data_IF_915646160052
#
_entry.id   IF_915646160052
#
_cell.length_a   1.000
_cell.length_b   1.000
_cell.length_c   1.000
_cell.angle_alpha   90.00
_cell.angle_beta   90.00
_cell.angle_gamma   90.00
#
_symmetry.space_group_name_H-M   'P 1'
#
loop_
_entity.id
_entity.type
_entity.pdbx_description
1 polymer ?
#
# COMPACT_ATOMS: atom_id res chain seq x y z
N UNK A 1 51.77 -21.29 5.43
CA UNK A 1 51.25 -21.08 4.89
C UNK A 1 50.89 -21.21 3.50
N UNK A 2 50.44 -21.99 2.49
CA UNK A 2 50.08 -22.25 0.53
C UNK A 2 49.85 -20.97 0.81
N UNK A 3 49.57 -20.31 -0.65
CA UNK A 3 49.22 -19.19 -1.19
C UNK A 3 47.99 -20.18 -1.86
N UNK A 4 46.29 -20.16 -2.08
CA UNK A 4 45.77 -20.90 -2.88
C UNK A 4 45.86 -20.19 -4.52
N UNK A 5 45.28 -20.85 -5.14
CA UNK A 5 45.20 -20.54 -6.54
C UNK A 5 44.23 -19.89 -6.76
N UNK A 6 44.22 -19.16 -7.87
CA UNK A 6 43.19 -18.05 -8.16
C UNK A 6 41.90 -18.68 -8.81
N UNK A 7 41.48 -20.17 -9.02
CA UNK A 7 40.51 -20.71 -9.01
C UNK A 7 39.64 -20.76 -7.84
N UNK A 8 40.52 -21.47 -6.69
CA UNK A 8 40.33 -21.52 -5.75
C UNK A 8 39.58 -20.35 -4.96
N UNK A 9 40.09 -19.16 -4.83
CA UNK A 9 39.59 -17.66 -4.26
C UNK A 9 38.83 -17.71 -5.17
N UNK A 10 38.12 -18.00 -6.60
CA UNK A 10 37.49 -17.46 -7.19
C UNK A 10 36.00 -18.42 -7.01
N UNK A 11 36.01 -19.87 -6.78
CA UNK A 11 35.18 -20.47 -5.97
C UNK A 11 34.57 -20.42 -4.53
N UNK A 12 36.14 -19.80 -3.79
CA UNK A 12 35.56 -19.29 -1.86
C UNK A 12 34.62 -18.20 -2.65
N UNK A 13 34.69 -17.22 -3.31
CA UNK A 13 34.04 -15.79 -3.91
C UNK A 13 33.11 -15.67 -3.72
N UNK A 14 32.80 -16.98 -4.97
CA UNK A 14 31.47 -17.24 -5.98
C UNK A 14 30.20 -18.04 -4.73
N UNK A 15 30.93 -18.53 -3.80
CA UNK A 15 30.28 -19.15 -2.73
C UNK A 15 29.93 -18.45 -1.70
N UNK A 16 30.94 -17.41 -1.29
CA UNK A 16 30.09 -16.53 -0.13
C UNK A 16 29.24 -15.38 -0.68
N UNK A 17 28.84 -15.47 -2.21
CA UNK A 17 27.98 -14.59 -2.55
C UNK A 17 26.79 -15.09 -2.65
N UNK A 18 26.88 -16.01 -2.94
CA UNK A 18 25.04 -17.50 -2.95
C UNK A 18 24.82 -17.30 -1.75
N UNK A 19 25.85 -17.55 -0.62
CA UNK A 19 24.96 -17.55 0.70
C UNK A 19 24.86 -16.12 0.74
N UNK A 20 25.27 -15.37 0.51
CA UNK A 20 24.65 -13.94 1.22
C UNK A 20 23.17 -13.95 0.68
N UNK A 21 23.23 -14.14 -0.72
CA UNK A 21 22.06 -14.34 -1.61
C UNK A 21 20.70 -14.68 -1.19
N UNK A 22 21.29 -16.18 -1.00
CA UNK A 22 20.45 -17.35 -0.32
C UNK A 22 19.48 -16.41 1.03
N UNK A 23 20.71 -15.93 1.83
CA UNK A 23 20.41 -15.42 3.09
C UNK A 23 19.19 -14.67 2.98
N UNK A 24 19.85 -13.59 1.94
CA UNK A 24 18.74 -12.78 2.05
C UNK A 24 17.63 -12.93 1.23
N UNK A 25 17.23 -13.69 0.24
CA UNK A 25 15.99 -13.88 0.02
C UNK A 25 15.08 -14.69 0.95
N UNK A 26 15.52 -15.82 1.87
CA UNK A 26 15.29 -16.43 2.77
C UNK A 26 14.52 -15.40 4.00
N UNK A 27 15.37 -14.34 4.75
CA UNK A 27 15.11 -13.42 5.58
C UNK A 27 13.52 -12.70 4.31
N UNK A 28 13.59 -12.85 3.33
CA UNK A 28 12.39 -11.93 2.35
C UNK A 28 11.25 -12.75 2.51
N UNK A 29 11.41 -13.97 2.87
CA UNK A 29 9.97 -14.91 2.80
C UNK A 29 10.29 -15.97 0.96
N UNK A 30 11.53 -15.93 0.73
CA UNK A 30 11.62 -16.43 -0.49
C UNK A 30 12.50 -17.33 -0.30
N UNK A 31 12.05 -18.61 -0.36
CA UNK A 31 12.86 -20.09 -0.47
C UNK A 31 14.32 -20.38 -1.31
N UNK A 32 15.08 -19.92 -0.66
CA UNK A 32 16.88 -19.73 -1.19
C UNK A 32 17.09 -21.06 -0.52
N UNK A 33 18.27 -21.31 -1.18
CA UNK A 33 19.41 -22.35 -1.71
C UNK A 33 20.83 -21.73 -1.53
N UNK A 34 21.69 -21.60 -0.98
CA UNK A 34 23.73 -21.81 -1.51
C UNK A 34 23.79 -22.65 -2.59
N UNK A 35 23.24 -23.78 -2.20
CA UNK A 35 23.54 -24.51 -3.61
C UNK A 35 22.56 -24.34 -4.68
N UNK A 36 22.07 -23.46 -5.42
CA UNK A 36 21.64 -22.75 -6.49
C UNK A 36 22.35 -22.02 -6.97
N UNK A 37 22.13 -22.05 -8.70
CA UNK A 37 23.30 -21.00 -8.94
C UNK A 37 22.69 -19.68 -9.36
N UNK A 38 23.65 -18.96 -9.72
CA UNK A 38 23.99 -17.43 -9.10
C UNK A 38 22.50 -16.66 -9.97
N UNK A 39 22.57 -17.29 -11.20
CA UNK A 39 21.50 -17.03 -11.83
C UNK A 39 20.06 -17.50 -11.20
N UNK A 40 19.65 -18.34 -10.33
CA UNK A 40 18.84 -19.22 -9.64
C UNK A 40 18.49 -18.40 -8.58
N UNK A 41 19.14 -17.89 -7.91
CA UNK A 41 19.13 -16.87 -6.95
C UNK A 41 18.72 -15.49 -7.49
N UNK A 42 19.01 -15.02 -8.28
CA UNK A 42 18.85 -14.01 -9.05
C UNK A 42 17.04 -13.67 -9.31
N UNK A 43 16.92 -14.56 -10.22
CA UNK A 43 15.78 -15.33 -10.77
C UNK A 43 14.11 -15.00 -9.73
N UNK A 44 15.35 -15.34 -8.48
CA UNK A 44 13.91 -14.98 -7.03
C UNK A 44 13.73 -14.03 -6.71
N UNK A 45 13.97 -12.80 -6.99
CA UNK A 45 14.75 -11.50 -6.47
C UNK A 45 12.88 -11.09 -6.80
N UNK A 46 12.75 -10.97 -8.21
CA UNK A 46 10.64 -11.42 -8.72
C UNK A 46 10.14 -11.35 -7.79
N UNK A 47 10.30 -12.59 -6.97
CA UNK A 47 9.41 -13.34 -5.78
C UNK A 47 9.48 -12.56 -4.59
N UNK A 48 10.36 -11.42 -4.55
CA UNK A 48 10.77 -11.25 -3.29
C UNK A 48 9.26 -10.31 -2.72
N UNK A 49 8.40 -10.28 -2.46
CA UNK A 49 7.27 -9.39 -1.21
C UNK A 49 7.87 -8.35 -0.81
N UNK A 50 7.95 -7.24 -1.29
CA UNK A 50 8.56 -6.43 -0.95
C UNK A 50 7.30 -5.46 0.60
N UNK A 51 6.25 -5.79 0.72
CA UNK A 51 4.77 -5.38 1.25
C UNK A 51 4.43 -4.02 0.84
N UNK A 52 4.57 -3.67 0.30
CA UNK A 52 4.35 -2.18 -0.84
C UNK A 52 3.63 -2.41 -1.99
N UNK A 53 2.31 -2.90 -1.46
CA UNK A 53 1.72 -2.68 -2.65
C UNK A 53 0.75 -1.28 -3.03
N UNK A 54 0.89 -1.22 -4.63
CA UNK A 54 0.54 0.82 -5.01
C UNK A 54 -0.35 0.50 -6.07
N UNK A 55 -1.08 1.19 -6.03
CA UNK A 55 -2.31 1.49 -7.15
C UNK A 55 -2.66 2.76 -6.95
N UNK A 56 -3.04 3.17 -8.32
CA UNK A 56 -4.04 4.23 -8.40
C UNK A 56 -5.15 4.08 -9.93
N UNK A 57 -5.82 5.20 -9.50
CA UNK A 57 -6.23 6.07 -10.72
C UNK A 57 -7.45 6.97 -11.01
N UNK A 58 -7.96 7.09 -11.43
CA UNK A 58 -9.38 8.11 -11.76
C UNK A 58 -10.40 7.62 -11.84
N UNK A 59 -12.08 8.49 -11.26
CA UNK A 59 -13.13 7.97 -11.60
C UNK A 59 -13.90 8.82 -11.57
N UNK A 60 -15.51 8.92 -11.88
CA UNK A 60 -16.61 9.94 -11.75
C UNK A 60 -17.48 9.64 -11.23
N UNK A 61 -17.64 10.33 -9.56
CA UNK A 61 -18.98 9.79 -9.00
C UNK A 61 -20.18 10.06 -9.28
N UNK A 62 -20.89 9.05 -9.42
CA UNK A 62 -22.41 9.28 -10.68
C UNK A 62 -23.18 9.85 -9.60
N UNK A 63 -24.42 9.78 -9.97
CA UNK A 63 -25.65 10.54 -9.00
C UNK A 63 -25.88 9.90 -7.64
N UNK A 64 -25.51 8.73 -7.18
CA UNK A 64 -25.10 8.38 -5.44
C UNK A 64 -24.21 9.34 -4.77
N UNK A 65 -23.05 9.44 -5.69
CA UNK A 65 -22.02 9.99 -4.92
C UNK A 65 -21.10 8.92 -4.30
N UNK A 66 -21.24 6.94 -4.78
CA UNK A 66 -20.78 6.47 -3.85
C UNK A 66 -19.67 6.24 -5.22
N UNK A 67 -18.44 5.91 -4.88
CA UNK A 67 -17.58 5.34 -5.54
C UNK A 67 -16.56 3.82 -5.18
N UNK A 68 -16.98 2.67 -5.76
CA UNK A 68 -16.37 1.37 -5.78
C UNK A 68 -15.15 1.17 -6.48
N UNK A 69 -14.07 0.70 -5.81
CA UNK A 69 -12.80 0.56 -6.29
C UNK A 69 -12.60 -0.91 -6.19
N UNK A 70 -12.67 -1.54 -6.94
CA UNK A 70 -12.25 -3.66 -6.69
C UNK A 70 -11.21 -4.00 -7.55
N UNK A 71 -10.92 -4.84 -7.64
CA UNK A 71 -9.67 -5.63 -8.52
C UNK A 71 -8.40 -4.80 -8.09
N UNK A 72 -7.87 -4.70 -7.08
CA UNK A 72 -6.58 -3.85 -6.76
C UNK A 72 -5.08 -4.94 -6.51
N UNK A 73 -5.76 -6.37 -6.45
CA UNK A 73 -4.73 -7.61 -6.06
C UNK A 73 -4.43 -7.80 -4.64
N UNK A 74 -4.59 -6.48 -3.83
CA UNK A 74 -4.33 -6.61 -2.74
C UNK A 74 -5.70 -5.65 -1.52
N UNK A 75 -5.49 -5.80 -0.32
CA UNK A 75 -6.78 -5.16 0.56
C UNK A 75 -5.79 -3.84 0.86
N UNK A 76 -6.37 -2.96 0.67
CA UNK A 76 -5.19 -1.63 0.90
C UNK A 76 -5.35 -1.51 2.65
N UNK A 77 -4.36 -1.01 3.05
CA UNK A 77 -4.32 0.15 4.08
C UNK A 77 -4.87 1.69 4.30
N UNK A 78 -4.22 1.79 3.04
CA UNK A 78 -4.35 3.85 3.35
C UNK A 78 -4.84 3.80 1.85
N UNK A 79 -5.44 4.76 1.95
CA UNK A 79 -6.47 5.64 0.55
C UNK A 79 -6.73 6.84 0.81
N UNK A 80 -5.94 7.54 -0.57
CA UNK A 80 -6.23 9.08 -0.56
C UNK A 80 -6.88 9.19 -2.10
N UNK A 81 -7.52 10.10 -1.90
CA UNK A 81 -8.49 10.57 -2.52
C UNK A 81 -8.27 12.02 -3.08
N UNK A 82 -8.35 12.56 -4.48
CA UNK A 82 -7.98 13.86 -4.82
C UNK A 82 -9.02 14.31 -6.02
N UNK A 83 -9.68 15.54 -5.32
CA UNK A 83 -10.86 16.00 -6.30
C UNK A 83 -10.55 16.75 -7.49
N UNK A 84 -10.86 16.86 -8.63
CA UNK A 84 -10.02 17.77 -9.88
C UNK A 84 -10.25 18.94 -9.37
N UNK A 85 -11.09 19.64 -8.43
CA UNK A 85 -11.41 21.03 -7.72
C UNK A 85 -10.58 21.89 -6.81
N UNK A 86 -9.45 20.62 -6.55
CA UNK A 86 -8.28 21.27 -6.02
C UNK A 86 -8.54 20.42 -4.55
N UNK A 87 -9.16 19.77 -4.08
CA UNK A 87 -9.50 19.36 -2.60
C UNK A 87 -8.25 17.77 -2.58
N UNK A 88 -8.44 17.71 -1.27
CA UNK A 88 -7.41 16.53 -0.95
C UNK A 88 -8.27 15.81 0.12
N UNK A 89 -8.82 14.60 -0.07
CA UNK A 89 -9.47 13.99 1.12
C UNK A 89 -8.10 12.82 1.43
N UNK A 90 -8.35 12.45 2.83
CA UNK A 90 -7.46 11.17 3.09
C UNK A 90 -8.25 10.47 3.75
N UNK A 91 -8.36 8.86 3.33
CA UNK A 91 -8.63 7.98 4.07
C UNK A 91 -7.95 6.85 4.79
N UNK A 92 -7.37 7.14 6.00
CA UNK A 92 -6.47 6.53 6.77
C UNK A 92 -7.81 5.23 7.27
N UNK A 93 -7.50 4.09 6.27
CA UNK A 93 -8.17 2.50 7.58
C UNK A 93 -7.40 2.30 8.11
N UNK A 94 -7.53 1.94 9.84
CA UNK A 94 -6.82 1.32 10.28
C UNK A 94 -7.61 0.17 10.48
N UNK A 95 -7.18 -0.91 9.77
CA UNK A 95 -7.55 -2.55 10.22
C UNK A 95 -7.35 -2.76 11.25
N UNK A 96 -8.44 -2.93 12.46
CA UNK A 96 -8.67 -3.28 13.19
C UNK A 96 -8.32 -4.17 14.48
N UNK A 97 -6.66 -4.15 14.09
CA UNK A 97 -6.50 -5.23 15.06
C UNK A 97 -7.27 -4.23 16.66
N UNK A 98 -7.62 -5.35 17.50
CA UNK A 98 -8.35 -4.68 18.62
C UNK A 98 -7.19 -4.01 19.47
N UNK A 99 -8.10 -2.99 19.87
CA UNK A 99 -7.50 -2.03 20.97
C UNK A 99 -7.01 -0.46 20.94
N UNK A 100 -8.19 0.11 20.74
CA UNK A 100 -7.54 1.71 20.08
C UNK A 100 -6.48 2.79 20.84
N UNK A 101 -5.99 3.13 19.69
CA UNK A 101 -5.74 4.69 20.77
C UNK A 101 -4.80 5.68 19.37
N UNK A 102 -5.06 6.98 19.93
CA UNK A 102 -5.02 7.92 18.63
C UNK A 102 -3.97 8.40 18.74
N UNK A 103 -2.92 8.95 17.60
CA UNK A 103 -2.34 10.43 17.40
C UNK A 103 -1.68 10.82 16.11
N UNK A 104 -2.25 11.55 16.02
CA UNK A 104 -1.43 12.74 14.85
C UNK A 104 -1.35 13.08 13.41
N UNK A 105 -2.16 14.13 13.03
CA UNK A 105 -1.89 15.21 11.87
C UNK A 105 -1.87 14.67 10.64
N UNK A 106 -3.48 15.32 10.06
CA UNK A 106 -4.22 14.88 9.38
C UNK A 106 -5.69 14.53 9.67
N UNK A 107 -6.22 15.63 8.97
CA UNK A 107 -7.98 15.47 10.18
C UNK A 107 -8.54 13.61 10.32
N UNK A 108 -8.68 13.06 11.12
CA UNK A 108 -8.92 12.00 11.35
C UNK A 108 -10.34 11.27 11.61
N UNK A 109 -10.82 10.90 11.02
CA UNK A 109 -12.45 10.53 11.50
C UNK A 109 -12.39 9.09 11.97
N UNK A 110 -12.57 9.95 13.29
CA UNK A 110 -12.89 8.84 14.41
C UNK A 110 -13.90 8.95 15.18
N UNK A 111 -14.49 7.72 15.51
CA UNK A 111 -15.55 7.42 16.53
C UNK A 111 -16.49 8.41 16.56
N UNK A 112 -17.93 8.38 16.67
CA UNK A 112 -19.34 8.80 17.17
C UNK A 112 -19.45 10.28 16.56
N UNK A 113 -20.09 10.21 15.53
CA UNK A 113 -20.98 11.50 15.60
C UNK A 113 -20.51 12.59 15.66
N UNK A 114 -19.80 12.91 14.55
CA UNK A 114 -18.98 14.74 14.70
C UNK A 114 -20.38 14.95 13.49
N UNK A 115 -21.11 16.14 13.59
CA UNK A 115 -21.56 16.93 12.43
C UNK A 115 -20.83 17.72 11.78
N UNK A 116 -20.39 17.82 10.67
CA UNK A 116 -19.26 18.86 9.72
C UNK A 116 -20.18 19.74 9.72
N UNK A 117 -19.43 21.01 10.85
CA UNK A 117 -19.89 22.38 10.47
C UNK A 117 -19.28 23.22 9.20
N UNK A 118 -19.92 23.48 8.32
CA UNK A 118 -19.47 23.85 7.13
C UNK A 118 -19.37 25.70 7.44
N UNK A 119 -19.05 26.17 8.24
CA UNK A 119 -19.39 27.75 8.32
C UNK A 119 -18.56 28.39 8.22
N UNK A 120 -17.18 28.19 7.42
CA UNK A 120 -16.25 29.09 6.54
C UNK A 120 -16.26 28.61 5.24
N UNK A 121 -15.92 29.27 3.98
CA UNK A 121 -16.23 29.52 2.30
C UNK A 121 -14.45 28.49 2.36
N UNK A 122 -14.47 27.71 2.07
CA UNK A 122 -13.98 27.06 1.23
C UNK A 122 -14.18 25.32 0.90
N UNK A 123 -14.35 24.92 -0.26
CA UNK A 123 -15.00 23.46 -0.32
C UNK A 123 -13.95 22.54 0.09
N UNK A 124 -13.62 22.39 1.41
CA UNK A 124 -12.33 21.09 1.95
C UNK A 124 -14.28 19.86 1.54
N UNK A 125 -13.23 18.67 0.58
CA UNK A 125 -13.99 18.15 0.12
C UNK A 125 -14.07 16.96 0.94
N UNK A 126 -15.50 16.93 1.99
CA UNK A 126 -15.17 16.24 2.77
C UNK A 126 -15.74 14.51 2.31
N UNK A 127 -15.03 13.84 3.01
CA UNK A 127 -15.24 12.24 2.83
C UNK A 127 -16.06 12.00 3.75
N UNK A 128 -18.03 11.40 3.55
CA UNK A 128 -18.47 11.65 5.09
C UNK A 128 -18.60 9.59 5.30
N UNK A 129 -17.96 9.57 6.77
CA UNK A 129 -18.13 8.58 7.46
C UNK A 129 -19.47 8.07 7.64
N UNK A 130 -20.32 7.71 6.65
CA UNK A 130 -21.60 7.47 7.44
C UNK A 130 -22.09 5.80 7.44
N UNK A 131 -20.74 5.30 7.30
CA UNK A 131 -20.94 3.56 7.20
C UNK A 131 -20.53 3.51 5.49
N UNK A 132 -21.23 4.16 4.89
CA UNK A 132 -20.57 3.63 3.37
C UNK A 132 -18.88 3.65 2.52
N UNK A 133 -17.95 4.19 3.68
CA UNK A 133 -16.74 3.78 3.09
C UNK A 133 -15.96 3.05 4.10
N UNK A 134 -15.65 1.92 3.25
CA UNK A 134 -14.99 0.81 3.22
C UNK A 134 -13.87 0.14 2.67
N UNK A 135 -12.99 -0.45 3.28
CA UNK A 135 -11.72 -1.18 2.79
C UNK A 135 -12.93 -3.28 2.35
N UNK A 136 -12.52 -3.05 0.74
CA UNK A 136 -12.84 -4.48 0.53
C UNK A 136 -11.31 -5.34 0.43
N UNK A 137 -11.90 -6.90 0.24
CA UNK A 137 -10.52 -7.63 0.54
C UNK A 137 -9.51 -7.08 -1.08
N UNK A 138 -10.63 -6.81 -1.91
CA UNK A 138 -9.67 -6.32 -3.29
C UNK A 138 -9.71 -4.72 -3.18
N UNK A 139 -9.54 -4.29 -2.63
CA UNK A 139 -10.31 -2.66 -3.05
C UNK A 139 -10.90 -1.49 -2.02
N UNK A 140 -11.51 -0.61 -2.32
CA UNK A 140 -12.16 0.00 -1.39
C UNK A 140 -13.59 0.74 -1.75
N UNK A 141 -14.59 1.09 -1.45
CA UNK A 141 -15.46 1.91 -1.42
C UNK A 141 -15.32 3.33 -0.40
N UNK A 142 -15.52 4.83 -0.93
CA UNK A 142 -16.03 5.92 -1.02
C UNK A 142 -16.85 6.48 -1.03
N UNK A 143 -17.56 7.43 0.06
CA UNK A 143 -18.86 8.54 -0.36
C UNK A 143 -18.04 9.43 -0.09
N UNK A 144 -18.42 10.28 -1.81
CA UNK A 144 -18.11 11.79 -2.19
C UNK A 144 -19.43 12.55 -2.10
N UNK A 145 -19.36 13.37 -1.37
CA UNK A 145 -20.34 14.39 -0.90
C UNK A 145 -21.08 14.94 -2.14
N UNK A 146 -20.51 14.98 -3.23
CA UNK A 146 -20.70 15.40 -4.53
C UNK A 146 -21.26 14.08 -5.69
N UNK A 147 -22.08 14.72 -6.21
CA UNK A 147 -22.15 13.56 -7.40
C UNK A 147 -22.04 14.59 -8.60
N UNK A 148 -21.58 13.72 -9.34
CA UNK A 148 -21.07 14.37 -10.91
C UNK A 148 -19.48 15.37 -10.83
N UNK A 149 -18.80 14.44 -10.06
CA UNK A 149 -17.30 15.48 -9.94
C UNK A 149 -16.50 14.16 -10.09
N UNK A 150 -15.15 14.94 -11.08
CA UNK A 150 -14.12 13.75 -11.35
C UNK A 150 -13.23 13.51 -9.91
N UNK A 151 -12.54 12.53 -9.95
CA UNK A 151 -11.95 12.14 -8.85
C UNK A 151 -10.21 11.35 -8.80
N UNK A 152 -9.45 11.88 -8.29
CA UNK A 152 -8.03 11.03 -8.62
C UNK A 152 -8.07 9.79 -7.16
N UNK A 153 -7.49 8.73 -7.30
CA UNK A 153 -6.81 7.70 -5.70
C UNK A 153 -5.39 7.28 -5.86
N UNK A 154 -5.12 7.33 -5.03
CA UNK A 154 -4.27 5.97 -4.92
C UNK A 154 -4.23 4.99 -3.25
N UNK A 155 -4.12 4.05 -3.68
CA UNK A 155 -3.97 3.19 -2.22
C UNK A 155 -2.99 2.35 -1.99
N UNK A 156 -2.62 1.76 -0.84
CA UNK A 156 -1.23 1.10 -0.67
C UNK A 156 -1.76 0.11 0.32
N UNK A 157 -0.83 -1.21 0.78
CA UNK A 157 -1.15 -1.85 1.36
C UNK A 157 0.28 -1.58 2.91
#
# INVERSE_FOLDING_TARGET
MGMKKLEEYRVDFIDVIKRIMATNLTNKGVSASRTESLQALADKIANVNTGKRYATGTGWSGSTGIATITGLGFTPSIVKVKFATGGIGFLRFLIKESAGHYGGYGKYLIGASSKIDNSNHYPDYALINDGSNQILSDGFKIMIGYVDISYGWEAWE
#
